data_IF_590614811995
#
_entry.id   IF_590614811995
#
_cell.length_a   1.000
_cell.length_b   1.000
_cell.length_c   1.000
_cell.angle_alpha   90.00
_cell.angle_beta   90.00
_cell.angle_gamma   90.00
#
_symmetry.space_group_name_H-M   'P 1'
#
loop_
_entity.id
_entity.type
_entity.pdbx_description
1 polymer ?
#
# COMPACT_ATOMS: atom_id res chain seq x y z
N UNK A 1 -5.59 -2.79 11.80
CA UNK A 1 -4.23 -2.59 12.33
C UNK A 1 -4.44 -0.82 12.47
N UNK A 2 -3.84 -1.00 13.69
CA UNK A 2 -3.36 0.92 14.09
C UNK A 2 -1.67 0.89 13.26
N UNK A 3 -2.11 1.53 12.17
CA UNK A 3 -1.38 1.45 10.48
C UNK A 3 -1.04 2.72 10.70
N UNK A 4 -0.35 3.60 12.01
CA UNK A 4 -0.06 5.02 11.98
C UNK A 4 1.32 4.64 11.60
N UNK A 5 2.03 3.80 12.22
CA UNK A 5 4.15 3.24 12.32
C UNK A 5 4.02 2.88 10.62
N UNK A 6 2.95 2.36 10.43
CA UNK A 6 3.21 2.19 8.62
C UNK A 6 3.15 2.95 7.92
N UNK A 7 2.23 3.80 8.02
CA UNK A 7 2.50 4.50 7.04
C UNK A 7 3.04 6.12 7.10
N UNK A 8 3.48 6.02 8.51
CA UNK A 8 4.40 7.11 8.55
C UNK A 8 5.78 6.65 8.08
N UNK A 9 6.26 5.15 7.96
CA UNK A 9 7.24 4.49 7.53
C UNK A 9 7.43 5.24 5.85
N UNK A 10 6.30 4.43 5.23
CA UNK A 10 5.84 4.43 3.81
C UNK A 10 5.83 5.87 3.35
N UNK A 11 5.14 7.12 4.11
CA UNK A 11 5.55 8.25 3.42
C UNK A 11 6.70 9.02 3.59
N UNK A 12 7.80 8.37 4.70
CA UNK A 12 9.00 8.72 4.81
C UNK A 12 9.96 8.05 3.64
N UNK A 13 9.59 6.99 2.88
CA UNK A 13 10.07 5.83 2.41
C UNK A 13 10.14 6.87 0.50
N UNK A 14 8.65 7.00 0.81
CA UNK A 14 8.42 7.61 -0.84
C UNK A 14 7.83 9.44 -0.77
N UNK A 15 8.56 10.03 0.27
CA UNK A 15 8.50 11.60 0.19
C UNK A 15 7.28 11.98 -0.06
N UNK A 16 6.20 11.02 0.18
CA UNK A 16 4.78 11.63 0.40
C UNK A 16 3.91 12.19 1.80
N UNK A 17 2.99 12.68 1.43
CA UNK A 17 2.48 13.37 2.94
C UNK A 17 1.76 12.18 3.62
N UNK A 18 1.31 11.89 4.54
CA UNK A 18 0.77 11.06 5.26
C UNK A 18 -0.53 10.58 4.99
N UNK A 19 -1.14 11.81 4.60
CA UNK A 19 -2.85 11.95 4.22
C UNK A 19 -2.43 11.21 2.98
N UNK A 20 -1.76 11.51 2.24
CA UNK A 20 -1.68 11.20 0.67
C UNK A 20 -0.74 8.99 0.63
N UNK A 21 -0.30 8.79 1.64
CA UNK A 21 -0.39 7.26 2.08
C UNK A 21 -1.41 7.07 2.65
N UNK A 22 -2.22 7.65 3.43
CA UNK A 22 -3.45 6.98 4.58
C UNK A 22 -4.41 6.71 3.02
N UNK A 23 -5.17 7.84 2.22
CA UNK A 23 -5.87 7.78 0.88
C UNK A 23 -5.79 6.25 0.36
N UNK A 24 -4.28 6.29 0.02
CA UNK A 24 -3.99 5.22 -0.97
C UNK A 24 -4.30 3.85 -0.20
N UNK A 25 -3.60 3.21 0.95
CA UNK A 25 -3.76 2.26 1.95
C UNK A 25 -5.23 2.19 2.61
N UNK A 26 -6.21 3.14 2.27
CA UNK A 26 -7.79 3.19 2.26
C UNK A 26 -8.17 2.22 1.31
N UNK A 27 -8.17 2.63 0.31
CA UNK A 27 -8.48 2.28 -0.89
C UNK A 27 -8.01 0.83 -1.61
N UNK A 28 -6.66 0.72 -0.74
CA UNK A 28 -6.40 -0.52 -1.14
C UNK A 28 -6.80 -2.00 0.01
N UNK A 29 -7.42 -1.10 1.25
CA UNK A 29 -8.29 -1.95 1.79
C UNK A 29 -9.77 -2.29 1.31
N UNK A 30 -10.07 -1.56 0.49
CA UNK A 30 -11.79 -1.32 -0.03
C UNK A 30 -11.18 -2.19 -0.94
N UNK A 31 -10.53 -2.21 -1.79
CA UNK A 31 -10.10 -3.28 -2.95
C UNK A 31 -9.89 -4.42 -2.25
N UNK A 32 -8.87 -4.97 -1.31
CA UNK A 32 -9.00 -6.20 -0.66
C UNK A 32 -10.44 -6.78 -0.58
N UNK A 33 -11.18 -5.85 -0.13
CA UNK A 33 -12.39 -6.28 1.12
C UNK A 33 -13.45 -6.60 -0.47
N UNK A 34 -13.84 -6.30 -1.78
CA UNK A 34 -13.90 -6.45 -2.84
C UNK A 34 -13.53 -7.81 -4.15
N UNK A 35 -11.80 -7.88 -3.26
CA UNK A 35 -10.96 -8.82 -4.48
C UNK A 35 -10.38 -9.81 -3.41
N UNK A 36 -11.13 -10.60 -2.78
CA UNK A 36 -10.20 -11.66 -1.72
C UNK A 36 -9.03 -12.27 -2.29
N UNK A 37 -9.03 -12.30 -3.44
CA UNK A 37 -8.05 -13.37 -4.14
C UNK A 37 -7.05 -12.74 -4.82
N UNK A 38 -7.06 -11.31 -5.03
CA UNK A 38 -6.11 -10.65 -5.92
C UNK A 38 -5.17 -9.54 -5.15
N UNK A 39 -5.33 -10.10 -3.39
CA UNK A 39 -4.58 -9.04 -3.00
C UNK A 39 -2.85 -8.54 -3.20
N UNK A 40 -2.25 -9.58 -3.38
CA UNK A 40 -0.83 -9.38 -3.60
C UNK A 40 0.22 -8.75 -4.70
N UNK A 41 1.30 -8.60 -4.36
CA UNK A 41 1.83 -7.67 -5.20
C UNK A 41 2.12 -8.21 -6.77
N UNK A 42 1.27 -9.64 -7.26
CA UNK A 42 0.94 -9.92 -8.20
C UNK A 42 0.13 -9.35 -9.39
N UNK A 43 -0.85 -8.62 -8.74
CA UNK A 43 -1.70 -7.85 -8.69
C UNK A 43 -1.40 -6.53 -8.80
N UNK A 44 -0.36 -5.91 -8.67
CA UNK A 44 -0.23 -4.75 -8.42
C UNK A 44 -0.51 -3.54 -9.34
N UNK A 45 -0.34 -3.96 -10.41
CA UNK A 45 -1.15 -3.31 -11.59
C UNK A 45 -2.57 -2.92 -11.64
N UNK A 46 -3.49 -3.89 -11.32
CA UNK A 46 -4.76 -3.49 -11.08
C UNK A 46 -5.42 -3.27 -9.62
N UNK A 47 -4.30 -3.50 -8.78
CA UNK A 47 -4.27 -2.95 -7.25
C UNK A 47 -4.20 -1.03 -7.27
N UNK A 48 -2.87 -0.73 -8.47
CA UNK A 48 -2.99 0.75 -8.90
C UNK A 48 -3.66 1.60 -9.46
N UNK A 49 -4.51 0.68 -10.28
CA UNK A 49 -5.23 1.89 -11.08
C UNK A 49 -6.52 1.79 -10.51
N UNK A 50 -6.76 0.82 -9.64
CA UNK A 50 -8.11 0.61 -8.75
C UNK A 50 -7.83 2.25 -7.46
N UNK A 51 -7.02 1.98 -7.20
CA UNK A 51 -6.33 2.83 -6.17
C UNK A 51 -6.38 4.40 -7.09
N UNK A 52 -5.57 4.67 -8.37
CA UNK A 52 -5.57 6.01 -8.88
C UNK A 52 -6.98 6.33 -9.24
N UNK A 53 -7.84 5.23 -9.31
CA UNK A 53 -9.17 5.97 -10.07
C UNK A 53 -10.20 6.16 -8.44
N UNK A 54 -9.63 5.33 -7.16
CA UNK A 54 -10.64 5.67 -6.31
C UNK A 54 -10.06 7.23 -5.47
N UNK A 55 -9.05 7.16 -5.68
CA UNK A 55 -8.15 8.91 -4.95
C UNK A 55 -7.56 9.86 -5.70
N UNK A 56 -8.05 9.31 -6.88
CA UNK A 56 -7.85 10.75 -8.23
C UNK A 56 -6.49 10.82 -8.30
N UNK A 57 -5.72 10.03 -7.14
CA UNK A 57 -4.25 10.75 -7.52
C UNK A 57 -2.95 9.75 -8.81
N UNK A 58 -2.10 10.28 -9.02
CA UNK A 58 -1.16 9.85 -10.65
C UNK A 58 -1.22 8.36 -9.86
N UNK A 59 -1.31 7.42 -10.60
CA UNK A 59 -0.51 6.30 -10.84
C UNK A 59 0.38 5.66 -10.39
N UNK A 60 1.55 6.76 -10.64
CA UNK A 60 2.94 6.56 -10.25
C UNK A 60 2.74 6.64 -8.95
N UNK A 61 2.40 7.81 -7.93
CA UNK A 61 2.26 7.89 -6.77
C UNK A 61 1.79 6.46 -6.71
N UNK A 62 0.87 6.29 -6.91
CA UNK A 62 0.41 4.92 -6.10
C UNK A 62 0.99 3.46 -6.03
N UNK A 63 1.48 3.50 -7.24
CA UNK A 63 2.71 2.10 -7.21
C UNK A 63 3.71 2.23 -6.63
N UNK A 64 4.33 3.49 -6.67
CA UNK A 64 5.77 3.68 -5.57
C UNK A 64 5.29 3.30 -3.94
N UNK A 65 4.05 4.12 -3.75
CA UNK A 65 3.38 3.71 -2.01
C UNK A 65 3.22 1.88 -1.95
N UNK A 66 1.87 1.71 -2.99
CA UNK A 66 2.15 0.27 -2.95
C UNK A 66 2.76 -0.95 -3.07
N UNK A 67 4.04 -0.24 -3.33
CA UNK A 67 5.74 -1.08 -3.64
C UNK A 67 6.25 -1.53 -2.67
N UNK A 68 6.49 0.41 -1.70
CA UNK A 68 7.04 0.16 -0.54
C UNK A 68 6.42 -0.36 0.46
N UNK A 69 4.85 -0.22 0.88
CA UNK A 69 4.32 -1.14 1.45
C UNK A 69 4.54 -2.57 1.29
N UNK A 70 4.18 -3.11 0.16
CA UNK A 70 4.49 -4.58 -0.06
C UNK A 70 6.29 -4.68 0.62
N UNK A 71 7.01 -3.70 0.11
CA UNK A 71 8.26 -4.28 0.91
C UNK A 71 8.48 -4.50 2.49
N UNK A 72 7.70 -3.56 2.94
CA UNK A 72 7.75 -3.14 4.55
C UNK A 72 6.84 -4.34 4.88
N UNK A 73 5.66 -4.77 4.43
CA UNK A 73 4.98 -6.04 4.38
C UNK A 73 5.69 -7.18 4.68
N UNK A 74 6.38 -7.13 3.64
CA UNK A 74 7.99 -8.95 3.50
C UNK A 74 8.50 -9.02 4.17
N UNK A 75 9.07 -7.84 4.82
CA UNK A 75 10.04 -7.31 5.88
C UNK A 75 9.89 -7.70 7.30
N UNK A 76 8.87 -7.24 7.71
CA UNK A 76 7.70 -7.37 8.83
C UNK A 76 7.80 -9.20 8.77
N UNK A 77 7.25 -9.56 8.30
CA UNK A 77 6.73 -11.34 8.00
C UNK A 77 7.96 -12.02 7.77
N UNK A 78 9.04 -11.42 7.20
CA UNK A 78 10.74 -11.89 7.19
C UNK A 78 11.21 -12.12 8.69
N UNK A 79 10.92 -10.99 9.25
CA UNK A 79 11.56 -10.18 10.54
C UNK A 79 10.81 -11.52 11.49
N UNK A 80 9.78 -11.61 11.89
CA UNK A 80 8.87 -12.06 12.34
C UNK A 80 8.92 -14.06 12.25
N UNK A 81 9.41 -14.67 11.15
CA UNK A 81 9.77 -15.86 10.87
C UNK A 81 11.02 -16.81 10.97
N UNK A 82 12.09 -15.41 11.19
CA UNK A 82 13.71 -15.77 10.41
C UNK A 82 14.47 -15.22 12.20
N UNK A 83 13.57 -15.08 13.37
CA UNK A 83 14.50 -15.07 14.71
C UNK A 83 14.59 -16.30 15.17
#
# INVERSE_FOLDING_TARGET
MNNTQTIKAVAGQTNESIQTVESILSSYENYCNKNITCYSRKHLTAIVEFIANETQLPEAICSKVMIQFFDLVKNEIKGKFFK
#
